data_IF_735143564969
#
_entry.id   IF_735143564969
#
_cell.length_a   1.000
_cell.length_b   1.000
_cell.length_c   1.000
_cell.angle_alpha   90.00
_cell.angle_beta   90.00
_cell.angle_gamma   90.00
#
_symmetry.space_group_name_H-M   'P 1'
#
loop_
_entity.id
_entity.type
_entity.pdbx_description
1 polymer ?
#
# COMPACT_ATOMS: atom_id res chain seq x y z
N UNK A 1 -1.28 -2.10 -6.81
CA UNK A 1 -3.23 -1.81 -6.97
C UNK A 1 -2.76 -0.56 -5.77
N UNK A 2 -4.09 0.65 -5.93
CA UNK A 2 -4.23 1.65 -5.39
C UNK A 2 -5.98 1.40 -5.22
N UNK A 3 -5.81 2.03 -4.00
CA UNK A 3 -7.49 2.29 -3.11
C UNK A 3 -7.83 3.30 -3.39
N UNK A 4 -9.26 3.61 -3.40
CA UNK A 4 -10.02 5.33 -3.15
C UNK A 4 -10.41 5.05 -1.80
N UNK A 5 -9.82 6.33 -1.12
CA UNK A 5 -10.50 6.36 0.31
C UNK A 5 -11.89 7.56 0.39
N UNK A 6 -12.42 7.19 1.25
CA UNK A 6 -14.10 7.74 1.19
C UNK A 6 -13.66 9.82 1.17
N UNK A 7 -12.29 9.85 1.49
CA UNK A 7 -11.90 11.64 1.03
C UNK A 7 -11.62 11.65 -0.68
N UNK A 8 -12.09 10.87 -1.12
CA UNK A 8 -11.46 10.73 -2.79
C UNK A 8 -9.98 10.68 -3.02
N UNK A 9 -9.23 10.48 -1.70
CA UNK A 9 -7.89 10.45 -2.09
C UNK A 9 -7.21 9.14 -2.60
N UNK A 10 -5.79 8.52 -3.16
CA UNK A 10 -5.70 7.15 -3.36
C UNK A 10 -4.44 7.16 -3.15
N UNK A 11 -4.44 5.90 -2.56
CA UNK A 11 -3.37 5.54 -1.62
C UNK A 11 -3.16 3.77 -1.68
N UNK A 12 -2.04 2.83 -1.29
CA UNK A 12 -1.80 2.04 -0.64
C UNK A 12 -2.92 1.06 -0.05
N UNK A 13 -3.32 -0.08 -0.06
CA UNK A 13 -3.55 -0.81 0.91
C UNK A 13 -2.72 -0.72 2.67
N UNK A 14 -3.78 -0.15 3.57
CA UNK A 14 -2.95 -0.24 4.33
C UNK A 14 -3.97 0.24 6.36
N UNK A 15 -3.44 -0.56 6.88
CA UNK A 15 -4.51 -0.50 8.25
C UNK A 15 -3.55 -0.02 9.43
N UNK A 16 -4.12 -0.25 10.96
CA UNK A 16 -3.88 -0.20 11.70
C UNK A 16 -2.95 -1.66 12.21
N UNK A 17 -1.93 -1.87 13.85
CA UNK A 17 -1.41 -3.00 13.86
C UNK A 17 -2.22 -3.12 15.21
N UNK A 18 -2.42 -4.61 14.83
CA UNK A 18 -3.55 -4.92 16.00
C UNK A 18 -3.19 -5.72 17.10
N UNK A 19 -2.87 -5.29 18.30
CA UNK A 19 -2.35 -6.39 19.54
C UNK A 19 -1.08 -6.44 19.35
N UNK A 20 -0.37 -8.08 18.87
CA UNK A 20 1.05 -8.17 19.01
C UNK A 20 1.53 -8.69 17.95
N UNK A 21 0.47 -7.92 16.39
CA UNK A 21 0.70 -8.43 15.45
C UNK A 21 2.18 -7.95 14.88
N UNK A 22 3.04 -8.98 13.83
CA UNK A 22 4.08 -8.42 13.00
C UNK A 22 3.70 -6.93 11.77
N UNK A 23 4.67 -6.14 11.60
CA UNK A 23 4.14 -5.18 10.03
C UNK A 23 4.03 -5.90 9.48
N UNK A 24 3.99 -7.27 8.80
CA UNK A 24 4.18 -8.25 7.78
C UNK A 24 2.81 -9.05 8.07
N UNK A 25 2.22 -9.39 9.31
CA UNK A 25 0.79 -9.51 9.59
C UNK A 25 0.03 -8.73 9.51
N UNK A 26 0.38 -7.50 9.66
CA UNK A 26 -0.74 -6.55 10.04
C UNK A 26 -0.98 -6.48 8.19
N UNK A 27 0.39 -5.98 7.60
CA UNK A 27 0.22 -6.22 6.14
C UNK A 27 -0.50 -6.85 5.00
N UNK A 28 -0.27 -8.17 5.81
CA UNK A 28 -1.16 -8.97 5.06
C UNK A 28 -2.48 -9.04 5.46
N UNK A 29 -3.13 -8.66 6.59
CA UNK A 29 -4.52 -8.80 6.73
C UNK A 29 -5.00 -7.95 6.15
N UNK A 30 -4.35 -6.22 6.61
CA UNK A 30 -5.07 -5.21 5.59
C UNK A 30 -5.26 -5.62 4.31
N UNK A 31 -3.91 -6.19 3.66
CA UNK A 31 -4.51 -6.40 1.75
C UNK A 31 -6.03 -7.28 1.99
N UNK A 32 -6.25 -8.13 2.61
CA UNK A 32 -7.17 -9.00 2.57
C UNK A 32 -8.54 -8.38 2.99
N UNK A 33 -8.45 -7.96 4.23
CA UNK A 33 -9.77 -7.44 4.64
C UNK A 33 -10.18 -6.04 3.57
N UNK A 34 -9.33 -5.05 3.24
CA UNK A 34 -10.01 -4.22 2.12
C UNK A 34 -9.95 -4.15 0.67
N UNK A 35 -9.24 -5.89 0.92
CA UNK A 35 -9.45 -6.22 -1.10
C UNK A 35 -9.66 -7.63 -1.30
N UNK A 36 -10.14 -8.40 -0.07
CA UNK A 36 -10.21 -9.57 -0.38
C UNK A 36 -9.45 -10.68 -1.21
N UNK A 37 -8.21 -10.36 -1.59
CA UNK A 37 -6.86 -11.02 -1.77
C UNK A 37 -5.99 -11.69 -0.83
N UNK A 38 -5.84 -13.59 -0.65
CA UNK A 38 -5.76 -14.39 0.16
C UNK A 38 -4.50 -14.65 -0.33
N UNK A 39 -3.84 -14.81 -1.59
CA UNK A 39 -2.57 -15.26 -2.06
C UNK A 39 -1.54 -14.72 -2.73
N UNK A 40 -0.71 -13.79 -1.57
CA UNK A 40 0.13 -13.14 -1.91
C UNK A 40 1.59 -13.47 -1.25
N UNK A 41 2.47 -12.48 -2.13
CA UNK A 41 4.02 -13.06 -1.40
C UNK A 41 4.30 -12.14 -1.08
N UNK A 42 4.78 -11.16 0.40
CA UNK A 42 5.18 -10.71 0.57
C UNK A 42 6.54 -10.22 0.67
N UNK A 43 7.61 -9.39 -0.06
CA UNK A 43 8.78 -9.13 0.57
C UNK A 43 9.34 -8.61 1.97
N UNK A 44 9.50 -9.24 2.82
CA UNK A 44 9.75 -8.57 4.45
C UNK A 44 11.47 -7.41 4.25
N UNK A 45 12.06 -8.27 3.43
CA UNK A 45 13.23 -7.42 3.42
C UNK A 45 13.48 -6.30 2.81
N UNK A 46 12.26 -5.60 2.26
CA UNK A 46 11.94 -4.43 1.62
C UNK A 46 11.21 -3.80 2.45
N UNK A 47 11.15 -2.51 3.33
CA UNK A 47 10.23 -2.03 3.87
C UNK A 47 10.45 -0.51 3.69
N UNK A 48 9.61 -0.18 3.29
CA UNK A 48 9.23 1.75 3.31
C UNK A 48 8.62 2.26 3.64
N UNK A 49 9.41 3.32 4.92
CA UNK A 49 9.10 4.38 5.89
C UNK A 49 8.78 5.45 5.53
N UNK A 50 7.38 5.84 6.31
CA UNK A 50 7.09 7.27 6.13
C UNK A 50 6.19 8.18 6.94
N UNK A 51 6.43 9.02 7.58
CA UNK A 51 5.60 9.14 8.47
C UNK A 51 4.44 10.54 8.07
N UNK A 52 3.52 10.79 8.91
CA UNK A 52 2.21 11.98 8.26
C UNK A 52 1.27 12.56 9.27
N UNK A 53 0.69 13.11 9.37
CA UNK A 53 0.35 13.87 9.97
C UNK A 53 -1.65 13.67 9.32
N UNK A 54 -2.65 13.34 10.40
CA UNK A 54 -3.96 13.22 9.90
C UNK A 54 -4.89 13.84 11.04
N UNK A 55 -5.97 14.58 10.81
CA UNK A 55 -6.91 15.02 11.59
C UNK A 55 -8.25 14.47 11.22
N UNK A 56 -8.45 13.84 12.44
CA UNK A 56 -9.65 12.86 13.16
C UNK A 56 -10.86 13.65 14.33
N UNK A 57 -11.99 13.88 14.15
CA UNK A 57 -12.53 14.15 14.71
C UNK A 57 -11.56 15.66 15.94
N UNK A 58 -11.39 16.85 15.10
CA UNK A 58 -10.55 17.91 15.57
C UNK A 58 -9.18 17.22 16.06
N UNK A 59 -8.78 16.32 16.38
CA UNK A 59 -7.52 15.44 16.81
C UNK A 59 -6.61 15.61 15.54
N UNK A 60 -5.05 16.28 16.10
CA UNK A 60 -4.12 15.77 15.18
C UNK A 60 -3.38 14.70 15.42
N UNK A 61 -3.05 13.51 14.66
CA UNK A 61 -2.47 11.98 15.08
C UNK A 61 -1.47 12.58 13.95
N UNK A 62 -0.09 12.47 15.27
CA UNK A 62 1.08 11.81 13.96
C UNK A 62 1.22 10.38 13.73
N UNK A 63 1.10 9.94 12.69
CA UNK A 63 0.94 8.44 12.34
C UNK A 63 2.41 8.50 11.21
N UNK A 64 3.10 6.73 11.62
CA UNK A 64 4.16 6.08 10.95
C UNK A 64 3.81 4.83 9.88
N UNK A 65 4.00 4.66 9.23
CA UNK A 65 3.62 4.04 7.98
C UNK A 65 4.87 2.85 7.52
N UNK A 66 4.87 1.67 7.43
CA UNK A 66 5.11 0.82 6.99
C UNK A 66 4.75 0.15 5.61
N UNK A 67 4.97 0.63 4.73
CA UNK A 67 5.13 0.09 3.84
C UNK A 67 5.85 -1.49 3.14
N UNK A 68 5.44 -2.61 2.39
CA UNK A 68 5.71 -4.05 1.66
C UNK A 68 6.15 -3.77 0.29
N UNK A 69 6.64 -4.66 0.05
CA UNK A 69 6.59 -4.89 -1.57
C UNK A 69 5.21 -6.32 -1.39
N UNK A 70 4.42 -6.44 -2.47
CA UNK A 70 3.65 -7.80 -2.57
C UNK A 70 3.29 -7.98 -3.73
N UNK A 71 3.43 -9.37 -4.14
CA UNK A 71 3.16 -9.93 -5.76
C UNK A 71 2.03 -10.97 -5.37
N UNK A 72 0.73 -10.81 -6.45
CA UNK A 72 0.29 -11.90 -6.31
C UNK A 72 -0.70 -12.41 -7.91
N UNK A 73 -0.85 -12.95 -8.27
CA UNK A 73 -1.62 -13.72 -9.23
C UNK A 73 -2.94 -13.67 -9.25
N UNK A 74 -3.57 -13.10 -8.37
CA UNK A 74 -4.92 -13.12 -8.27
C UNK A 74 -5.83 -11.46 -8.75
N UNK A 75 -6.77 -11.70 -9.50
CA UNK A 75 -6.91 -10.65 -10.16
C UNK A 75 -8.49 -9.48 -9.58
N UNK A 76 -9.41 -10.48 -9.09
CA UNK A 76 -10.48 -10.37 -8.59
C UNK A 76 -10.01 -9.98 -7.06
N UNK A 77 -10.82 -8.38 -7.11
CA UNK A 77 -10.41 -7.17 -5.89
C UNK A 77 -12.16 -7.55 -5.50
N UNK A 78 -12.47 -7.57 -3.85
CA UNK A 78 -13.68 -7.24 -3.35
C UNK A 78 -13.34 -6.12 -2.24
N UNK A 79 -13.76 -5.03 -2.53
CA UNK A 79 -13.63 -3.45 -1.59
C UNK A 79 -13.63 -3.72 -0.70
N UNK A 80 -13.42 -3.34 0.46
CA UNK A 80 -14.21 -3.03 1.83
C UNK A 80 -14.93 -1.70 1.92
N UNK A 81 -15.91 -2.13 2.54
CA UNK A 81 -16.73 -0.84 2.49
C UNK A 81 -15.69 0.56 3.40
N UNK A 82 -14.59 0.41 3.22
CA UNK A 82 -14.01 1.61 3.79
C UNK A 82 -13.25 2.77 2.73
N UNK A 83 -13.42 1.72 1.65
CA UNK A 83 -12.98 2.11 0.09
C UNK A 83 -14.05 2.26 -0.63
N UNK A 84 -14.07 3.04 -1.81
CA UNK A 84 -14.74 3.52 -2.86
C UNK A 84 -14.83 2.67 -3.93
N UNK A 85 -13.28 2.88 -4.42
CA UNK A 85 -12.98 2.08 -6.24
C UNK A 85 -11.47 1.10 -5.77
N UNK A 86 -11.02 0.78 -6.90
CA UNK A 86 -9.58 0.36 -6.60
C UNK A 86 -9.40 0.30 -8.01
N UNK A 87 -7.85 0.23 -8.23
CA UNK A 87 -7.52 -0.37 -9.34
C UNK A 87 -5.76 -0.71 -9.57
N UNK A 88 -5.96 -1.32 -11.00
CA UNK A 88 -4.84 -2.31 -10.91
C UNK A 88 -3.75 -1.16 -11.95
N UNK A 89 -3.07 -0.85 -12.32
CA UNK A 89 -2.31 0.56 -13.03
C UNK A 89 -1.08 -0.05 -13.07
N UNK A 90 0.04 0.74 -14.09
CA UNK A 90 0.78 0.62 -14.21
C UNK A 90 1.59 1.31 -13.57
N UNK A 91 2.66 1.46 -13.71
CA UNK A 91 3.69 2.56 -12.56
C UNK A 91 3.41 4.16 -13.03
N UNK A 92 3.28 4.29 -14.28
CA UNK A 92 3.05 5.93 -14.88
C UNK A 92 1.88 5.91 -14.48
N UNK A 93 0.78 5.40 -14.76
CA UNK A 93 -0.41 5.74 -14.56
C UNK A 93 -0.96 5.71 -12.59
N UNK A 94 0.08 4.76 -12.20
CA UNK A 94 -0.23 4.99 -10.77
C UNK A 94 0.25 6.16 -9.80
N UNK A 95 1.98 6.29 -10.69
CA UNK A 95 2.10 7.67 -10.27
C UNK A 95 1.37 8.96 -10.25
N UNK A 96 0.29 9.13 -11.69
CA UNK A 96 -0.17 9.77 -11.64
C UNK A 96 -1.52 10.17 -10.72
N UNK A 97 -1.63 9.19 -10.66
CA UNK A 97 -3.22 8.84 -9.39
C UNK A 97 -3.13 8.77 -7.78
N UNK A 98 -1.98 8.34 -7.41
CA UNK A 98 -1.33 8.92 -6.02
C UNK A 98 -2.05 9.97 -6.09
N UNK A 99 -2.04 10.56 -4.97
CA UNK A 99 -2.76 11.75 -4.06
C UNK A 99 -1.25 12.24 -3.25
N UNK A 100 -1.39 11.48 -2.39
CA UNK A 100 0.23 12.08 -1.77
C UNK A 100 1.56 11.58 -1.92
N UNK A 101 2.63 12.39 -1.57
CA UNK A 101 3.89 12.62 -2.27
C UNK A 101 4.29 11.91 -1.87
N UNK A 102 4.21 11.32 -0.71
CA UNK A 102 5.50 10.15 0.18
C UNK A 102 4.80 9.03 -0.50
N UNK A 103 3.38 8.53 -0.93
CA UNK A 103 3.44 7.50 -1.51
C UNK A 103 3.50 7.73 -2.97
N UNK A 104 4.02 9.06 -3.55
CA UNK A 104 4.86 8.81 -4.84
C UNK A 104 6.02 8.33 -5.13
N UNK A 105 6.97 9.07 -3.88
CA UNK A 105 8.05 8.47 -3.85
C UNK A 105 8.40 6.78 -3.36
N UNK A 106 7.37 6.31 -2.31
CA UNK A 106 7.31 5.10 -2.30
C UNK A 106 7.43 4.34 -3.39
N UNK A 107 6.27 4.87 -4.11
CA UNK A 107 6.06 3.95 -5.65
C UNK A 107 7.19 4.26 -6.73
N UNK A 108 8.33 5.36 -6.70
CA UNK A 108 9.55 5.43 -7.21
C UNK A 108 10.22 4.57 -6.74
N UNK A 109 10.79 4.19 -5.49
CA UNK A 109 12.03 3.58 -4.80
C UNK A 109 11.62 2.46 -5.17
N UNK A 110 10.11 1.93 -4.84
CA UNK A 110 9.96 -0.01 -5.25
C UNK A 110 10.08 -0.11 -6.48
N UNK A 111 9.75 0.77 -7.60
CA UNK A 111 9.90 1.16 -9.23
C UNK A 111 11.20 0.53 -9.64
N UNK A 112 11.97 1.28 -8.99
CA UNK A 112 13.89 1.19 -9.02
C UNK A 112 14.20 0.29 -8.85
N UNK A 113 13.58 -0.31 -7.61
CA UNK A 113 14.31 -1.31 -6.81
C UNK A 113 13.95 -2.98 -7.94
N UNK A 114 13.08 -2.71 -8.05
CA UNK A 114 12.37 -3.94 -8.76
C UNK A 114 12.88 -3.55 -9.79
N UNK A 115 12.96 -2.83 -10.76
CA UNK A 115 13.89 -2.37 -12.51
C UNK A 115 15.17 -3.16 -11.96
N UNK A 116 16.28 -2.60 -10.87
CA UNK A 116 17.63 -3.05 -10.80
C UNK A 116 17.66 -4.54 -10.54
N UNK A 117 16.72 -5.32 -9.74
CA UNK A 117 16.47 -6.95 -9.49
C UNK A 117 16.31 -7.43 -11.08
N UNK A 118 15.77 -6.99 -11.85
CA UNK A 118 15.37 -7.41 -13.07
C UNK A 118 16.79 -7.41 -13.71
N UNK A 119 17.64 -6.12 -13.95
CA UNK A 119 18.59 -6.08 -15.00
C UNK A 119 19.64 -7.03 -14.06
N UNK A 120 19.95 -7.09 -12.78
CA UNK A 120 21.04 -7.84 -11.99
C UNK A 120 20.88 -8.88 -12.31
N UNK A 121 19.62 -9.65 -13.00
CA UNK A 121 19.66 -11.23 -13.12
C UNK A 121 20.09 -11.51 -14.72
N UNK A 122 21.46 -10.84 -15.03
CA UNK A 122 21.68 -11.04 -16.30
C UNK A 122 23.04 -12.11 -16.24
#
# INVERSE_FOLDING_TARGET
MLLQYPDKAWGFPKGIQDGNETLEETAKREIWEETAIKNLELDPKHKFEFDYFCVYDNITYHKFATLFLAKTAEKTVKISHEHLHFAWLNFEEALKRLTYDNNKEVLRLAHNMIYEKVKGIK
#
